data_IF_966420916364
#
_entry.id   IF_966420916364
#
_cell.length_a   1.000
_cell.length_b   1.000
_cell.length_c   1.000
_cell.angle_alpha   90.00
_cell.angle_beta   90.00
_cell.angle_gamma   90.00
#
_symmetry.space_group_name_H-M   'P 1'
#
loop_
_entity.id
_entity.type
_entity.pdbx_description
1 polymer ?
#
# COMPACT_ATOMS: atom_id res chain seq x y z
N UNK A 1 -36.55 22.86 4.07
CA UNK A 1 -36.28 22.22 2.71
C UNK A 1 -34.75 22.50 2.32
N UNK A 2 -34.19 22.10 2.45
CA UNK A 2 -32.44 21.82 2.30
C UNK A 2 -32.18 21.35 1.19
N UNK A 3 -32.47 21.18 -0.14
CA UNK A 3 -31.91 20.18 -1.43
C UNK A 3 -30.39 20.66 -0.87
N UNK A 4 -29.48 19.96 -0.50
CA UNK A 4 -28.33 20.18 -0.26
C UNK A 4 -27.78 19.25 -1.70
N UNK A 5 -27.30 19.95 -2.64
CA UNK A 5 -27.13 19.92 -4.07
C UNK A 5 -26.04 18.90 -4.15
N UNK A 6 -26.70 17.62 -4.63
CA UNK A 6 -25.63 16.34 -4.08
C UNK A 6 -24.01 16.73 -5.26
N UNK A 7 -23.00 16.95 -4.88
CA UNK A 7 -22.19 17.39 -5.87
C UNK A 7 -21.75 15.88 -6.18
N UNK A 8 -21.96 15.62 -7.23
CA UNK A 8 -21.68 14.55 -8.25
C UNK A 8 -20.52 14.76 -8.38
N UNK A 9 -19.77 13.49 -7.71
CA UNK A 9 -18.37 13.35 -7.81
C UNK A 9 -17.50 13.22 -8.92
N UNK A 10 -16.94 14.10 -9.77
CA UNK A 10 -16.04 14.26 -11.40
C UNK A 10 -14.74 13.10 -11.08
N UNK A 11 -14.92 11.93 -11.45
CA UNK A 11 -13.94 11.29 -12.36
C UNK A 11 -12.32 12.14 -12.16
N UNK A 12 -12.45 13.29 -12.64
CA UNK A 12 -11.18 14.49 -13.24
C UNK A 12 -10.84 14.79 -11.69
N UNK A 13 -12.20 14.89 -10.89
CA UNK A 13 -11.17 15.83 -9.68
C UNK A 13 -10.45 14.58 -8.88
N UNK A 14 -11.32 13.43 -9.03
CA UNK A 14 -10.73 12.23 -8.37
C UNK A 14 -8.90 12.36 -8.92
N UNK A 15 -8.61 12.01 -9.98
CA UNK A 15 -7.78 12.15 -10.87
C UNK A 15 -6.75 13.24 -10.55
N UNK A 16 -6.90 14.07 -10.16
CA UNK A 16 -6.40 15.30 -10.07
C UNK A 16 -5.54 15.38 -8.89
N UNK A 17 -6.70 14.97 -7.37
CA UNK A 17 -5.84 15.13 -6.29
C UNK A 17 -4.70 13.65 -6.31
N UNK A 18 -4.71 12.61 -7.28
CA UNK A 18 -4.22 11.51 -6.71
C UNK A 18 -2.86 11.66 -7.51
N UNK A 19 -2.81 12.68 -8.75
CA UNK A 19 -2.02 12.93 -9.77
C UNK A 19 -0.55 14.25 -8.43
N UNK A 20 -2.07 14.68 -7.16
CA UNK A 20 -1.18 16.01 -6.45
C UNK A 20 -0.85 14.64 -5.17
N UNK A 21 -1.43 14.07 -4.50
CA UNK A 21 -0.85 12.98 -3.91
C UNK A 21 0.10 12.18 -3.99
N UNK A 22 0.26 12.11 -5.45
CA UNK A 22 1.83 11.46 -5.79
C UNK A 22 3.39 12.83 -5.52
N UNK A 23 2.49 14.12 -5.85
CA UNK A 23 3.46 14.97 -6.14
C UNK A 23 4.13 14.93 -4.20
N UNK A 24 3.01 15.65 -3.20
CA UNK A 24 3.61 15.77 -2.17
C UNK A 24 4.02 14.41 -1.26
N UNK A 25 3.82 13.20 -1.71
CA UNK A 25 4.74 11.89 -1.17
C UNK A 25 6.13 12.15 -1.50
N UNK A 26 6.25 12.11 -3.24
CA UNK A 26 7.24 12.14 -3.55
C UNK A 26 8.29 13.08 -3.18
N UNK A 27 7.73 14.72 -2.76
CA UNK A 27 8.78 15.83 -2.10
C UNK A 27 8.62 15.86 -0.35
N UNK A 28 8.24 14.55 -0.22
CA UNK A 28 8.05 14.36 1.27
C UNK A 28 9.76 13.37 1.73
N UNK A 29 9.42 12.24 0.71
CA UNK A 29 10.31 11.25 0.74
C UNK A 29 12.02 12.16 0.46
N UNK A 30 11.82 12.75 -0.46
CA UNK A 30 12.81 13.35 -0.72
C UNK A 30 13.17 14.02 -0.01
N UNK A 31 12.99 14.95 0.85
CA UNK A 31 13.16 15.82 1.78
C UNK A 31 13.60 15.36 2.72
N UNK A 32 13.01 14.46 3.23
CA UNK A 32 13.48 13.43 4.26
C UNK A 32 14.66 12.62 4.26
N UNK A 33 14.85 12.11 3.22
CA UNK A 33 15.99 11.14 2.64
C UNK A 33 17.17 12.20 2.62
N UNK A 34 17.14 13.57 1.98
CA UNK A 34 17.83 14.53 1.95
C UNK A 34 19.21 14.32 0.76
N UNK A 35 19.01 13.27 0.18
CA UNK A 35 20.25 12.85 -1.60
C UNK A 35 19.04 12.20 -2.68
N UNK A 36 18.21 11.61 -2.30
CA UNK A 36 16.92 10.72 -3.44
C UNK A 36 16.69 11.87 -3.71
N UNK A 37 16.43 11.66 -5.25
CA UNK A 37 15.62 12.14 -6.60
C UNK A 37 14.71 11.30 -6.86
N UNK A 38 13.00 11.59 -7.31
CA UNK A 38 13.03 10.53 -7.77
C UNK A 38 13.03 11.22 -9.77
N UNK A 39 13.17 9.86 -10.19
CA UNK A 39 12.98 9.87 -11.60
C UNK A 39 11.60 10.13 -12.23
N UNK A 40 11.20 10.38 -13.23
CA UNK A 40 9.96 10.52 -14.04
C UNK A 40 9.72 9.79 -15.02
N UNK A 41 8.99 8.70 -15.26
CA UNK A 41 8.64 8.04 -16.59
C UNK A 41 7.14 8.07 -16.89
N UNK A 42 7.01 8.92 -17.65
CA UNK A 42 5.50 9.06 -18.26
C UNK A 42 5.19 7.72 -19.57
N UNK A 43 4.18 7.11 -19.06
CA UNK A 43 4.07 5.96 -20.19
C UNK A 43 2.28 6.41 -20.65
N UNK A 44 2.48 5.50 -22.20
CA UNK A 44 1.11 5.42 -22.69
C UNK A 44 0.54 3.88 -22.26
N UNK A 45 -1.18 3.83 -22.19
CA UNK A 45 -1.29 1.89 -22.81
C UNK A 45 -2.29 2.21 -23.64
N UNK A 46 -1.61 1.11 -24.99
CA UNK A 46 -2.16 0.74 -26.07
C UNK A 46 -4.05 0.85 -25.95
N UNK A 47 -4.51 0.73 -24.67
CA UNK A 47 -5.84 0.46 -24.48
C UNK A 47 -6.52 1.52 -24.22
N UNK A 48 -5.64 2.36 -24.00
CA UNK A 48 -6.10 4.30 -23.66
C UNK A 48 -6.24 4.36 -22.08
N UNK A 49 -5.75 5.88 -21.59
CA UNK A 49 -4.82 6.32 -20.91
C UNK A 49 -3.85 5.94 -20.56
N UNK A 50 -2.99 6.25 -19.20
CA UNK A 50 -1.48 6.07 -18.94
C UNK A 50 -0.91 5.93 -17.68
N UNK A 51 0.01 6.74 -17.17
CA UNK A 51 0.23 6.78 -16.06
C UNK A 51 1.73 7.07 -15.65
N UNK A 52 1.96 7.92 -14.57
CA UNK A 52 3.39 8.51 -13.90
C UNK A 52 3.98 7.69 -13.29
N UNK A 53 5.14 6.97 -13.63
CA UNK A 53 5.93 6.04 -12.57
C UNK A 53 7.09 7.00 -11.96
N UNK A 54 7.28 7.19 -10.62
CA UNK A 54 8.07 8.17 -9.76
C UNK A 54 9.33 6.77 -9.26
N UNK A 55 10.53 6.84 -9.46
CA UNK A 55 11.48 5.58 -9.16
C UNK A 55 12.19 6.11 -7.89
N UNK A 56 12.72 6.19 -6.85
CA UNK A 56 14.01 6.42 -6.05
C UNK A 56 14.70 5.25 -6.02
N UNK A 57 16.10 5.47 -6.24
CA UNK A 57 16.74 4.36 -6.31
C UNK A 57 18.37 4.52 -5.26
N UNK A 58 18.89 4.16 -5.10
CA UNK A 58 20.02 3.93 -4.41
C UNK A 58 20.17 5.92 -3.81
N UNK A 59 19.49 5.93 -2.84
CA UNK A 59 19.35 7.10 -2.06
C UNK A 59 20.06 7.34 -0.96
N UNK A 60 20.03 8.11 0.38
CA UNK A 60 20.12 7.99 1.35
C UNK A 60 20.06 6.79 2.55
N UNK A 61 18.27 6.70 2.93
CA UNK A 61 17.73 5.67 3.58
C UNK A 61 17.04 4.84 2.45
N UNK A 62 16.63 5.16 1.10
CA UNK A 62 15.83 4.46 0.44
C UNK A 62 16.57 3.81 -0.41
N UNK A 63 16.91 2.61 -0.40
CA UNK A 63 17.43 1.59 -1.17
C UNK A 63 16.36 1.59 -2.65
N UNK A 64 15.44 1.13 -2.80
CA UNK A 64 14.41 1.52 -4.10
C UNK A 64 13.22 1.70 -3.59
N UNK A 65 12.35 2.53 -4.20
CA UNK A 65 10.73 3.00 -3.84
C UNK A 65 10.68 3.04 -5.17
N UNK A 66 8.83 3.15 -5.12
CA UNK A 66 8.42 3.59 -6.51
C UNK A 66 6.94 4.63 -5.67
N UNK A 67 6.35 6.05 -6.36
CA UNK A 67 5.42 6.00 -6.17
C UNK A 67 4.28 6.21 -7.51
N UNK A 68 3.75 5.32 -8.04
CA UNK A 68 2.91 5.33 -9.23
C UNK A 68 1.67 5.43 -9.43
N UNK A 69 1.76 6.81 -10.15
CA UNK A 69 0.40 7.02 -10.44
C UNK A 69 -0.41 6.22 -11.68
N UNK A 70 -1.52 6.13 -12.02
CA UNK A 70 -1.69 5.61 -12.94
C UNK A 70 -3.57 6.11 -12.97
N UNK A 71 -4.09 6.49 -14.68
CA UNK A 71 -5.52 6.53 -14.94
C UNK A 71 -5.79 6.00 -16.20
N UNK A 72 -6.40 4.76 -16.50
CA UNK A 72 -6.30 3.71 -17.29
C UNK A 72 -7.75 3.67 -17.78
N UNK A 73 -8.68 3.65 -18.88
CA UNK A 73 -9.52 3.34 -19.38
C UNK A 73 -9.81 2.56 -20.71
N UNK A 74 -10.84 1.95 -21.18
CA UNK A 74 -10.96 1.02 -22.15
C UNK A 74 -11.87 0.23 -22.26
N UNK A 75 -12.05 -0.89 -23.08
CA UNK A 75 -12.88 -1.91 -23.52
C UNK A 75 -13.03 -3.05 -21.85
N UNK A 76 -13.65 -3.25 -20.77
CA UNK A 76 -13.88 -3.91 -20.23
C UNK A 76 -13.42 -5.69 -20.53
N UNK A 77 -12.46 -6.59 -20.14
CA UNK A 77 -12.63 -7.72 -20.89
C UNK A 77 -13.34 -8.09 -19.85
N UNK A 78 -13.74 -9.46 -20.56
CA UNK A 78 -15.19 -10.44 -20.64
C UNK A 78 -14.81 -11.15 -19.02
N UNK A 79 -13.69 -11.33 -19.11
CA UNK A 79 -13.24 -12.28 -17.77
C UNK A 79 -13.01 -11.50 -16.57
N UNK A 80 -12.82 -10.26 -16.76
CA UNK A 80 -12.19 -9.14 -15.36
C UNK A 80 -13.65 -8.45 -15.15
N UNK A 81 -14.92 -8.59 -16.03
CA UNK A 81 -15.91 -8.45 -15.50
C UNK A 81 -16.78 -9.23 -14.92
N UNK A 82 -16.76 -10.87 -14.94
CA UNK A 82 -16.46 -11.76 -14.34
C UNK A 82 -16.38 -11.94 -13.20
N UNK A 83 -14.92 -11.32 -12.95
CA UNK A 83 -13.99 -11.72 -12.03
C UNK A 83 -14.73 -10.41 -10.88
N UNK A 84 -14.90 -9.37 -11.61
CA UNK A 84 -15.68 -8.50 -10.82
C UNK A 84 -17.14 -8.21 -10.49
N UNK A 85 -17.80 -8.98 -10.95
CA UNK A 85 -19.15 -9.52 -11.23
C UNK A 85 -19.95 -7.79 -11.60
N UNK A 86 -19.55 -7.28 -12.42
CA UNK A 86 -19.86 -5.80 -13.26
C UNK A 86 -20.71 -6.13 -14.55
N UNK A 87 -21.27 -5.80 -15.08
CA UNK A 87 -21.95 -5.75 -16.50
C UNK A 87 -21.52 -4.57 -16.83
N UNK A 88 -20.38 -3.69 -17.19
CA UNK A 88 -20.24 -2.56 -18.06
C UNK A 88 -19.20 -3.13 -19.70
N UNK A 89 -19.67 -2.38 -20.17
CA UNK A 89 -18.42 -2.37 -20.93
C UNK A 89 -17.61 -1.83 -20.90
N UNK A 90 -17.21 -0.58 -20.62
CA UNK A 90 -15.97 -0.08 -20.49
C UNK A 90 -15.59 0.38 -19.34
N UNK A 91 -14.56 0.74 -18.68
CA UNK A 91 -13.98 1.25 -17.39
C UNK A 91 -13.33 2.07 -17.05
N UNK A 92 -13.17 2.57 -16.28
CA UNK A 92 -12.04 3.68 -15.82
C UNK A 92 -11.53 3.64 -14.58
N UNK A 93 -10.47 3.45 -14.64
CA UNK A 93 -9.66 2.99 -13.22
C UNK A 93 -8.06 4.53 -12.94
N UNK A 94 -8.22 4.98 -11.46
CA UNK A 94 -7.41 5.66 -11.52
C UNK A 94 -6.58 5.34 -9.88
N UNK A 95 -5.48 5.71 -9.70
CA UNK A 95 -5.25 5.40 -8.18
C UNK A 95 -3.70 5.50 -8.27
N UNK A 96 -3.04 5.49 -6.98
CA UNK A 96 -1.33 5.92 -6.28
C UNK A 96 -1.10 4.31 -6.08
N UNK A 97 -0.06 4.16 -6.40
CA UNK A 97 0.53 2.71 -5.49
C UNK A 97 1.53 2.84 -5.65
N UNK A 98 2.47 2.48 -3.80
CA UNK A 98 3.93 3.34 -3.51
C UNK A 98 4.37 1.75 -3.00
N UNK A 99 5.54 1.71 -2.70
CA UNK A 99 6.30 0.66 -2.16
C UNK A 99 7.55 1.62 -1.61
N UNK A 100 7.45 1.44 -0.46
CA UNK A 100 9.65 1.86 -0.19
C UNK A 100 10.30 0.36 0.57
N UNK A 101 11.77 0.65 -0.29
CA UNK A 101 12.15 -0.64 0.77
C UNK A 101 13.74 0.12 1.18
N UNK A 102 13.88 0.48 2.36
CA UNK A 102 15.15 1.28 3.23
C UNK A 102 16.55 0.58 3.03
N UNK A 103 17.34 1.34 2.79
CA UNK A 103 18.66 0.37 3.23
C UNK A 103 18.87 0.01 4.69
N UNK A 104 18.78 0.47 5.31
CA UNK A 104 18.68 0.10 6.97
C UNK A 104 17.52 -0.59 7.22
N UNK A 105 17.76 -2.28 7.73
CA UNK A 105 16.94 -3.10 8.26
C UNK A 105 15.74 -2.34 9.47
N UNK A 106 16.19 -1.70 9.98
CA UNK A 106 15.54 -0.59 11.02
C UNK A 106 14.18 0.27 10.83
N UNK A 107 14.78 0.68 9.49
CA UNK A 107 13.40 1.62 9.20
C UNK A 107 12.67 0.22 8.32
N UNK A 108 11.53 0.39 8.39
CA UNK A 108 10.08 0.09 7.88
C UNK A 108 9.84 -0.36 6.36
N UNK A 109 9.34 -1.05 5.88
CA UNK A 109 8.96 -1.15 4.29
C UNK A 109 7.23 -0.31 4.76
N UNK A 110 7.14 0.32 3.73
CA UNK A 110 5.70 0.39 4.01
C UNK A 110 5.57 0.42 2.41
N UNK A 111 3.93 -0.04 2.24
CA UNK A 111 3.09 0.05 1.43
C UNK A 111 1.88 0.68 1.37
N UNK A 112 1.04 1.00 0.22
CA UNK A 112 0.31 2.01 0.12
C UNK A 112 -0.32 1.60 -1.21
N UNK A 113 -1.66 1.48 -1.57
CA UNK A 113 -2.42 1.76 -2.66
C UNK A 113 -3.84 1.92 -2.13
N UNK A 114 -4.22 3.52 -2.60
CA UNK A 114 -5.65 3.94 -3.05
C UNK A 114 -6.05 4.37 -4.56
N UNK A 115 -6.90 3.74 -4.52
CA UNK A 115 -8.04 3.74 -6.00
C UNK A 115 -8.98 4.00 -6.46
N UNK A 116 -9.61 4.23 -7.28
CA UNK A 116 -10.73 4.41 -7.78
C UNK A 116 -11.05 3.77 -9.29
N UNK A 117 -12.48 2.94 -8.98
CA UNK A 117 -12.73 2.11 -10.33
C UNK A 117 -14.38 2.73 -10.43
N UNK A 118 -15.08 2.75 -11.82
CA UNK A 118 -16.12 2.74 -12.60
C UNK A 118 -16.17 2.03 -13.88
N UNK A 119 -17.50 1.70 -13.78
CA UNK A 119 -17.85 0.96 -15.16
C UNK A 119 -18.76 1.47 -15.71
N UNK A 120 -19.09 1.64 -17.16
CA UNK A 120 -19.96 2.13 -17.81
C UNK A 120 -21.70 1.47 -17.30
N UNK A 121 -22.10 0.85 -16.67
CA UNK A 121 -23.24 0.41 -16.44
C UNK A 121 -23.74 1.32 -15.13
N UNK A 122 -22.51 1.67 -14.23
CA UNK A 122 -23.06 2.89 -13.40
C UNK A 122 -22.53 2.82 -12.00
N UNK A 123 -21.87 1.48 -11.82
CA UNK A 123 -21.48 1.33 -10.82
C UNK A 123 -19.37 2.00 -10.17
N UNK A 124 -19.27 2.17 -9.05
CA UNK A 124 -18.57 3.16 -9.01
C UNK A 124 -18.27 2.66 -7.26
N UNK A 125 -16.65 2.73 -7.40
CA UNK A 125 -15.89 2.77 -5.71
C UNK A 125 -14.81 3.13 -5.73
N UNK A 126 -14.43 3.01 -4.57
CA UNK A 126 -13.15 3.17 -3.80
C UNK A 126 -12.78 1.59 -3.33
N UNK A 127 -11.26 1.53 -3.55
CA UNK A 127 -10.46 0.92 -2.89
C UNK A 127 -8.85 1.09 -2.37
N UNK A 128 -8.54 0.39 -1.59
CA UNK A 128 -6.96 0.97 -1.31
C UNK A 128 -6.75 0.17 0.31
N UNK A 129 -5.69 0.34 0.41
CA UNK A 129 -5.01 -0.02 1.82
C UNK A 129 -3.76 0.47 1.90
N UNK A 130 -2.86 0.27 3.64
CA UNK A 130 -1.83 0.60 3.71
C UNK A 130 -1.40 0.27 5.01
N UNK A 131 -0.38 -0.72 4.44
CA UNK A 131 0.41 -1.94 5.05
C UNK A 131 1.93 -1.71 6.03
N UNK A 132 2.46 -1.77 6.90
CA UNK A 132 3.72 -1.85 7.21
C UNK A 132 4.59 -2.86 7.55
N UNK A 133 5.64 -3.46 6.95
CA UNK A 133 6.08 -4.56 7.20
C UNK A 133 7.75 -4.44 7.57
N UNK A 134 8.26 -3.94 9.00
CA UNK A 134 9.24 -4.04 9.57
C UNK A 134 9.74 -5.51 9.49
N UNK A 135 10.99 -5.29 9.44
CA UNK A 135 12.26 -6.13 9.34
C UNK A 135 12.05 -6.57 11.06
N UNK A 136 12.23 -5.67 11.99
CA UNK A 136 12.24 -6.08 13.29
C UNK A 136 11.13 -5.04 13.57
N UNK A 137 10.10 -6.13 14.25
CA UNK A 137 9.07 -5.23 14.91
C UNK A 137 9.40 -4.85 15.90
N UNK A 138 9.26 -2.93 15.78
CA UNK A 138 9.22 -2.41 17.54
C UNK A 138 7.61 -2.32 17.82
N UNK A 139 7.32 -2.92 18.95
CA UNK A 139 5.51 -2.79 19.34
C UNK A 139 4.91 -0.97 19.37
N UNK A 140 6.12 -0.49 19.89
CA UNK A 140 6.09 1.30 20.19
C UNK A 140 5.73 1.57 18.29
N UNK A 141 6.40 1.60 17.42
CA UNK A 141 5.76 2.10 15.99
C UNK A 141 4.73 1.60 15.71
N UNK A 142 5.10 -0.28 15.77
CA UNK A 142 3.45 -0.81 15.18
C UNK A 142 2.29 -0.53 15.91
N UNK A 143 2.23 0.29 17.43
CA UNK A 143 1.26 0.66 17.69
C UNK A 143 0.64 2.44 17.22
N UNK A 144 2.16 3.22 16.96
CA UNK A 144 1.76 4.37 16.31
C UNK A 144 1.42 4.16 15.48
N UNK A 145 1.91 3.52 13.92
CA UNK A 145 1.21 3.14 13.24
C UNK A 145 -0.29 3.14 13.35
N UNK A 146 -0.46 2.26 14.22
CA UNK A 146 -2.27 1.32 13.87
C UNK A 146 -2.80 2.51 14.52
N UNK A 147 -2.49 3.10 15.54
CA UNK A 147 -3.25 4.31 16.27
C UNK A 147 -3.67 5.55 14.86
N UNK A 148 -2.40 6.44 14.32
CA UNK A 148 -2.61 6.95 13.07
C UNK A 148 -3.72 6.47 12.52
N UNK A 149 -3.89 5.31 11.76
CA UNK A 149 -4.87 4.81 10.89
C UNK A 149 -6.24 4.39 11.49
N UNK A 150 -6.00 4.23 13.10
CA UNK A 150 -7.23 4.18 13.50
C UNK A 150 -8.02 5.85 13.84
N UNK A 151 -7.10 6.32 14.12
CA UNK A 151 -8.05 7.80 14.48
C UNK A 151 -8.78 8.23 13.14
N UNK A 152 -7.72 8.04 12.02
CA UNK A 152 -8.04 8.71 10.88
C UNK A 152 -9.81 7.93 9.87
N UNK A 153 -9.67 6.56 9.96
CA UNK A 153 -10.98 5.51 10.35
C UNK A 153 -12.30 6.41 10.95
N UNK A 154 -11.71 6.53 12.26
CA UNK A 154 -13.01 7.04 13.44
C UNK A 154 -13.02 8.41 13.07
N UNK A 155 -12.50 9.19 12.13
CA UNK A 155 -13.24 10.57 11.63
C UNK A 155 -14.02 10.55 10.55
N UNK A 156 -14.66 9.10 10.20
CA UNK A 156 -15.39 9.11 9.07
C UNK A 156 -16.56 8.00 9.43
N UNK A 157 -16.33 7.01 10.12
CA UNK A 157 -16.97 5.92 10.46
C UNK A 157 -16.31 4.76 11.49
N UNK A 158 -16.75 4.47 13.20
CA UNK A 158 -15.98 3.97 14.06
C UNK A 158 -15.70 2.44 13.72
N UNK A 159 -16.54 1.91 12.59
CA UNK A 159 -16.68 0.59 12.40
C UNK A 159 -15.47 0.08 11.54
N UNK A 160 -15.31 1.29 10.61
CA UNK A 160 -14.09 1.01 10.17
C UNK A 160 -12.41 0.41 10.12
N UNK A 161 -11.98 1.02 10.89
CA UNK A 161 -10.44 0.64 11.46
C UNK A 161 -10.81 -1.07 11.47
N UNK A 162 -12.01 -1.35 12.57
CA UNK A 162 -11.55 -2.68 13.02
C UNK A 162 -12.07 -3.96 11.91
N UNK A 163 -13.03 -3.40 10.63
CA UNK A 163 -13.17 -4.48 9.79
C UNK A 163 -12.65 -3.93 8.78
N UNK A 164 -11.63 -3.24 8.65
CA UNK A 164 -10.70 -3.28 7.62
C UNK A 164 -9.07 -3.68 7.86
N UNK A 165 -8.87 -3.65 9.23
CA UNK A 165 -7.80 -4.11 9.81
C UNK A 165 -7.77 -5.67 9.86
N UNK A 166 -8.78 -6.27 10.00
CA UNK A 166 -9.47 -7.61 10.21
C UNK A 166 -9.10 -8.18 8.56
N UNK A 167 -9.71 -7.46 7.55
CA UNK A 167 -9.45 -7.76 5.99
C UNK A 167 -7.85 -7.74 5.79
N UNK A 168 -7.22 -6.97 6.22
CA UNK A 168 -5.73 -6.78 6.25
C UNK A 168 -5.11 -7.66 6.71
N UNK A 169 -5.01 -8.55 7.88
CA UNK A 169 -4.82 -9.26 8.39
C UNK A 169 -4.73 -10.34 7.93
N UNK A 170 -6.28 -10.71 7.01
CA UNK A 170 -6.21 -11.65 6.92
C UNK A 170 -5.57 -11.87 5.03
N UNK A 171 -6.24 -10.82 4.44
CA UNK A 171 -4.95 -10.25 2.93
C UNK A 171 -3.32 -10.27 3.05
N UNK A 172 -2.93 -9.81 3.87
CA UNK A 172 -1.15 -10.02 4.25
C UNK A 172 -0.74 -11.15 4.54
N UNK A 173 -1.99 -12.74 4.91
CA UNK A 173 -1.21 -13.26 5.47
C UNK A 173 -0.46 -14.71 4.82
N UNK A 174 0.23 -15.06 4.59
CA UNK A 174 1.58 -15.74 3.48
C UNK A 174 0.93 -17.31 4.17
N UNK A 175 -0.10 -17.94 3.48
CA UNK A 175 -0.39 -19.12 3.95
C UNK A 175 0.56 -20.50 4.51
N UNK A 176 1.62 -20.50 3.20
CA UNK A 176 2.30 -21.58 3.63
C UNK A 176 4.05 -21.06 4.46
N UNK A 177 3.69 -20.14 4.95
CA UNK A 177 4.50 -19.41 5.58
C UNK A 177 4.11 -19.69 7.54
N UNK A 178 2.38 -19.30 7.34
CA UNK A 178 1.75 -19.34 8.19
C UNK A 178 2.42 -18.03 9.46
N UNK A 179 2.54 -17.38 8.79
CA UNK A 179 2.74 -16.20 8.69
C UNK A 179 2.35 -14.54 8.73
N UNK A 180 2.05 -13.49 8.73
CA UNK A 180 1.87 -12.39 8.49
C UNK A 180 3.22 -11.53 7.67
N UNK A 181 2.25 -10.82 6.04
CA UNK A 181 3.87 -10.13 5.41
C UNK A 181 4.74 -9.17 6.55
N UNK A 182 3.80 -8.27 7.45
CA UNK A 182 3.80 -7.85 8.20
C UNK A 182 3.48 -7.42 9.98
N UNK A 183 3.03 -6.12 9.74
CA UNK A 183 2.17 -5.70 11.14
C UNK A 183 0.71 -5.54 10.94
N UNK A 184 0.40 -5.60 9.53
CA UNK A 184 -0.55 -5.04 8.75
C UNK A 184 -1.03 -3.54 8.46
N UNK A 185 -2.40 -3.19 9.00
CA UNK A 185 -2.89 -2.06 8.38
C UNK A 185 -4.28 -2.20 8.27
N UNK A 186 -4.31 -1.75 7.09
CA UNK A 186 -6.00 -1.33 6.79
C UNK A 186 -5.95 -1.90 5.04
N UNK A 187 -6.75 -2.74 4.99
CA UNK A 187 -7.57 -2.71 3.53
C UNK A 187 -8.57 -2.50 3.68
N UNK A 188 -9.55 -2.39 2.23
CA UNK A 188 -10.42 -1.89 1.69
C UNK A 188 -11.06 -2.40 0.45
N UNK A 189 -12.05 -2.11 -0.09
CA UNK A 189 -12.81 -2.99 -1.70
C UNK A 189 -13.64 -2.44 -1.58
N UNK A 190 -14.44 -2.17 -3.01
CA UNK A 190 -15.83 -1.70 -2.85
C UNK A 190 -16.49 -0.91 -2.39
N UNK A 191 -16.01 0.23 -1.49
CA UNK A 191 -16.48 1.05 -1.12
C UNK A 191 -17.29 1.92 -1.90
N UNK A 192 -18.36 1.93 -2.42
CA UNK A 192 -19.66 2.50 -3.71
C UNK A 192 -20.16 3.08 -2.36
N UNK A 193 -20.91 4.21 -3.13
CA UNK A 193 -21.85 5.03 -2.33
C UNK A 193 -23.05 3.50 -1.82
N UNK A 194 -24.06 4.26 -0.38
CA UNK A 194 -24.88 3.57 0.28
C UNK A 194 -26.55 4.71 -0.09
N UNK A 195 -27.05 3.87 0.73
CA UNK A 195 -28.15 4.91 0.98
C UNK A 195 -27.55 6.32 2.04
N UNK A 196 -26.84 5.56 2.75
CA UNK A 196 -26.57 6.79 4.24
C UNK A 196 -24.84 7.00 3.91
N UNK A 197 -24.20 6.66 3.17
CA UNK A 197 -23.21 7.32 2.58
C UNK A 197 -23.09 7.73 1.26
N UNK A 198 -22.86 8.92 0.99
CA UNK A 198 -22.16 9.24 -0.53
C UNK A 198 -20.60 8.88 -1.07
N UNK A 199 -20.84 8.39 -2.41
CA UNK A 199 -19.56 8.46 -3.15
C UNK A 199 -18.47 9.61 -2.60
N UNK A 200 -19.03 10.63 -2.65
CA UNK A 200 -17.85 12.14 -1.74
C UNK A 200 -17.31 11.74 -0.50
N UNK A 201 -18.15 11.18 0.10
CA UNK A 201 -18.00 11.09 1.65
C UNK A 201 -17.10 9.73 1.51
N UNK A 202 -16.88 9.07 0.85
CA UNK A 202 -15.91 7.54 0.66
C UNK A 202 -14.92 8.41 -0.04
N UNK A 203 -14.87 9.33 -0.95
CA UNK A 203 -13.66 9.60 -0.94
C UNK A 203 -12.99 10.97 -0.46
N UNK A 204 -13.87 11.04 0.54
CA UNK A 204 -12.94 12.30 1.87
C UNK A 204 -11.94 10.94 2.75
N UNK A 205 -13.14 10.04 3.20
CA UNK A 205 -11.77 8.77 3.59
C UNK A 205 -10.48 8.69 3.03
N UNK A 206 -10.52 8.24 1.95
CA UNK A 206 -9.46 7.95 0.66
C UNK A 206 -8.87 8.74 0.89
N UNK A 207 -9.06 10.07 0.82
CA UNK A 207 -7.76 11.20 1.18
C UNK A 207 -7.23 11.29 2.17
N UNK A 208 -8.11 10.96 3.29
CA UNK A 208 -7.18 11.08 4.60
C UNK A 208 -6.59 10.11 4.54
N UNK A 209 -6.78 8.48 4.10
CA UNK A 209 -5.87 6.97 4.35
C UNK A 209 -4.59 8.22 3.67
N UNK A 210 -4.69 8.37 2.14
CA UNK A 210 -3.53 9.30 1.28
C UNK A 210 -2.61 9.57 2.05
N UNK A 211 -3.21 10.93 2.81
CA UNK A 211 -2.73 11.95 3.46
C UNK A 211 -1.69 11.39 4.96
N UNK A 212 -2.12 10.52 5.25
CA UNK A 212 -1.39 10.11 6.34
C UNK A 212 -0.30 9.27 5.77
N UNK A 213 0.57 8.99 4.68
CA UNK A 213 0.87 8.08 4.29
C UNK A 213 2.79 8.92 4.34
N UNK A 214 2.81 10.36 4.07
CA UNK A 214 3.95 10.84 4.08
C UNK A 214 4.28 10.71 5.70
N UNK A 215 3.56 11.64 6.31
CA UNK A 215 3.87 12.14 8.07
C UNK A 215 4.13 10.69 8.93
N UNK A 216 3.46 9.85 8.81
CA UNK A 216 3.95 8.24 9.10
C UNK A 216 5.40 7.88 8.57
N UNK A 217 5.60 7.80 7.23
CA UNK A 217 6.77 7.32 6.90
C UNK A 217 7.95 8.25 7.21
N UNK A 218 7.93 9.68 6.94
CA UNK A 218 9.03 10.30 7.01
C UNK A 218 9.11 10.50 8.43
N UNK A 219 8.49 9.93 9.35
CA UNK A 219 8.76 10.11 11.01
C UNK A 219 9.51 8.70 11.18
N UNK A 220 9.05 7.49 10.46
CA UNK A 220 9.98 6.13 10.93
C UNK A 220 11.29 6.70 9.85
N UNK A 221 11.13 6.97 9.15
CA UNK A 221 12.55 7.38 8.24
C UNK A 221 13.72 7.67 9.30
N UNK A 222 13.19 9.18 9.62
CA UNK A 222 13.89 9.98 10.73
C UNK A 222 14.17 9.52 12.55
N UNK A 223 13.23 8.97 12.51
CA UNK A 223 13.71 7.61 13.94
C UNK A 223 14.64 6.90 13.44
N UNK A 224 14.65 6.00 12.46
CA UNK A 224 15.52 4.97 12.38
C UNK A 224 16.77 5.12 11.56
N UNK A 225 16.81 6.27 10.86
CA UNK A 225 18.02 5.95 9.71
C UNK A 225 19.54 6.21 10.33
N UNK A 226 19.93 6.59 11.69
CA UNK A 226 20.79 6.53 12.26
C UNK A 226 21.44 5.69 13.25
N UNK A 227 20.08 4.26 13.28
CA UNK A 227 20.21 3.43 14.20
C UNK A 227 21.43 2.49 13.45
N UNK A 228 22.73 2.07 14.36
CA UNK A 228 23.49 1.39 14.02
C UNK A 228 22.92 -0.26 13.80
N UNK A 229 23.50 -0.95 12.59
CA UNK A 229 23.54 -2.23 12.22
C UNK A 229 24.42 -2.77 11.39
N UNK A 230 24.47 -4.37 11.44
CA UNK A 230 25.75 -5.18 11.06
C UNK A 230 25.47 -6.18 9.80
N UNK A 231 25.79 -7.24 9.86
CA UNK A 231 25.66 -8.21 8.67
C UNK A 231 24.41 -8.95 8.82
N UNK A 232 24.08 -9.21 10.83
CA UNK A 232 23.38 -10.04 11.05
C UNK A 232 21.62 -9.56 10.34
N UNK A 233 21.67 -8.57 11.26
CA UNK A 233 20.53 -7.29 10.74
C UNK A 233 20.25 -7.75 8.99
N UNK A 234 21.62 -7.08 7.97
CA UNK A 234 20.93 -7.42 6.58
C UNK A 234 20.99 -8.61 6.09
N UNK A 235 21.03 -9.83 6.75
CA UNK A 235 20.87 -11.16 6.20
C UNK A 235 19.77 -11.16 6.39
N UNK A 236 19.50 -11.14 7.53
CA UNK A 236 17.72 -11.16 8.00
C UNK A 236 16.85 -10.56 7.15
N UNK A 237 17.17 -9.15 7.41
CA UNK A 237 16.94 -8.12 6.27
C UNK A 237 16.55 -8.77 4.55
N UNK A 238 17.24 -9.74 4.31
CA UNK A 238 17.42 -10.09 2.80
C UNK A 238 16.35 -11.58 3.08
N UNK A 239 15.91 -12.23 3.98
CA UNK A 239 15.51 -13.35 4.42
C UNK A 239 13.62 -12.57 4.39
N UNK A 240 14.09 -11.62 5.02
CA UNK A 240 12.32 -11.46 5.40
C UNK A 240 11.86 -10.79 3.64
N UNK A 241 13.07 -9.94 2.82
CA UNK A 241 12.74 -9.11 1.31
C UNK A 241 12.20 -10.71 1.26
N UNK A 242 12.87 -11.72 1.11
CA UNK A 242 12.40 -13.45 0.44
C UNK A 242 10.73 -13.54 0.55
N UNK A 243 9.89 -13.28 2.06
CA UNK A 243 8.96 -13.44 2.74
C UNK A 243 8.39 -12.41 1.62
N UNK A 244 8.53 -11.34 1.58
CA UNK A 244 7.74 -10.12 0.97
C UNK A 244 7.60 -10.17 -0.32
N UNK A 245 8.59 -10.96 -0.68
CA UNK A 245 8.43 -11.48 -2.75
C UNK A 245 7.47 -12.66 -2.83
N UNK A 246 7.76 -13.59 -1.89
CA UNK A 246 6.50 -14.60 -1.83
C UNK A 246 5.20 -14.22 -1.83
N UNK A 247 4.63 -13.12 -0.86
CA UNK A 247 3.63 -12.85 -0.97
C UNK A 247 3.14 -11.85 -1.87
N UNK A 248 3.86 -11.30 -2.49
CA UNK A 248 3.27 -10.20 -4.28
C UNK A 248 3.57 -10.96 -5.16
N UNK A 249 4.28 -11.96 -5.47
CA UNK A 249 4.65 -12.94 -6.36
C UNK A 249 3.01 -14.14 -6.71
N UNK A 250 2.96 -14.74 -5.23
CA UNK A 250 1.92 -15.74 -5.20
C UNK A 250 0.63 -15.08 -5.08
N UNK A 251 0.41 -14.20 -3.36
CA UNK A 251 -0.64 -14.03 -3.35
C UNK A 251 -1.43 -12.74 -3.67
N UNK A 252 -0.62 -11.40 -3.65
CA UNK A 252 -1.29 -10.48 -4.14
C UNK A 252 -2.28 -10.58 -5.61
N UNK A 253 -3.24 -10.08 -4.93
CA UNK A 253 -4.08 -9.94 -6.36
C UNK A 253 -3.81 -8.66 -7.84
N UNK A 254 -3.35 -7.77 -7.15
CA UNK A 254 -2.90 -6.71 -8.11
C UNK A 254 -1.68 -6.86 -8.38
N UNK A 255 -0.76 -7.44 -8.46
CA UNK A 255 0.25 -7.90 -8.93
C UNK A 255 -0.41 -9.19 -9.68
N UNK A 256 -1.06 -10.02 -9.65
CA UNK A 256 -1.67 -11.37 -10.68
C UNK A 256 -2.28 -10.52 -11.46
N UNK A 257 -3.06 -9.89 -10.92
CA UNK A 257 -4.29 -9.09 -12.02
C UNK A 257 -3.58 -8.15 -13.37
N UNK A 258 -2.57 -7.85 -12.76
CA UNK A 258 -1.93 -6.61 -13.84
C UNK A 258 -0.84 -7.28 -14.56
N UNK A 259 -0.11 -8.84 -13.95
CA UNK A 259 0.69 -9.66 -15.04
C UNK A 259 -0.07 -10.13 -16.27
N UNK A 260 -1.40 -10.81 -15.49
CA UNK A 260 -2.33 -11.14 -16.16
C UNK A 260 -3.36 -10.37 -17.31
N UNK A 261 -3.04 -9.30 -17.41
CA UNK A 261 -3.87 -8.55 -18.30
C UNK A 261 -2.67 -7.41 -19.21
N UNK A 262 -1.52 -8.12 -18.96
CA UNK A 262 -0.87 -7.30 -20.14
C UNK A 262 -0.16 -6.04 -19.39
N UNK A 263 -0.12 -5.68 -18.33
CA UNK A 263 0.10 -4.28 -17.66
C UNK A 263 1.47 -4.37 -18.03
N UNK A 264 2.10 -2.89 -17.62
CA UNK A 264 3.19 -2.49 -17.24
C UNK A 264 3.81 -3.13 -16.17
N UNK A 265 4.97 -4.01 -16.83
CA UNK A 265 5.90 -5.18 -16.04
C UNK A 265 6.60 -4.66 -14.81
N UNK A 266 6.96 -3.32 -15.64
CA UNK A 266 7.75 -2.43 -14.69
C UNK A 266 7.07 -1.83 -13.84
N UNK A 267 6.08 -1.50 -14.12
CA UNK A 267 5.20 -0.76 -12.84
C UNK A 267 4.53 -1.99 -12.05
N UNK A 268 4.61 -3.03 -12.40
CA UNK A 268 3.78 -4.14 -11.49
C UNK A 268 5.36 -4.55 -10.28
N UNK A 269 5.97 -4.60 -11.00
CA UNK A 269 7.12 -5.43 -10.41
C UNK A 269 8.34 -4.13 -9.64
N UNK A 270 8.49 -3.11 -9.76
CA UNK A 270 8.78 -1.74 -8.74
C UNK A 270 8.37 -2.24 -7.50
N UNK A 271 7.23 -2.96 -7.05
CA UNK A 271 7.18 -3.00 -5.50
C UNK A 271 8.30 -4.03 -5.04
N UNK A 272 8.88 -4.96 -5.28
CA UNK A 272 9.77 -6.02 -5.63
C UNK A 272 11.19 -5.13 -4.91
N UNK A 273 11.74 -5.71 -4.07
CA UNK A 273 13.10 -5.19 -2.99
C UNK A 273 14.53 -5.40 -4.38
N UNK A 274 15.34 -4.71 -4.11
CA UNK A 274 16.10 -4.84 -4.89
C UNK A 274 17.19 -6.47 -4.57
N UNK A 275 17.24 -6.58 -3.21
CA UNK A 275 17.55 -7.53 -3.10
C UNK A 275 16.56 -8.91 -2.36
N UNK A 276 16.55 -9.76 -2.26
CA UNK A 276 16.27 -11.12 -1.66
C UNK A 276 16.37 -12.41 -1.42
N UNK A 277 16.40 -13.45 -0.04
CA UNK A 277 17.08 -14.09 -0.08
C UNK A 277 16.23 -15.51 0.59
N UNK A 278 16.47 -16.84 0.50
CA UNK A 278 15.92 -17.99 0.84
C UNK A 278 16.64 -18.89 1.55
N UNK A 279 16.85 -19.02 2.82
CA UNK A 279 17.48 -19.71 3.20
C UNK A 279 17.19 -21.52 3.51
N UNK A 280 17.41 -22.46 3.27
CA UNK A 280 16.61 -23.54 3.39
C UNK A 280 16.90 -23.96 4.78
N UNK A 281 15.49 -23.94 4.97
CA UNK A 281 14.71 -24.32 6.77
C UNK A 281 15.29 -23.51 7.85
N UNK A 282 15.42 -22.30 7.48
CA UNK A 282 15.89 -21.28 8.21
C UNK A 282 15.05 -20.97 9.83
N UNK A 283 15.75 -20.90 10.86
CA UNK A 283 15.33 -21.09 12.34
C UNK A 283 15.53 -19.54 12.74
N UNK A 284 15.67 -19.16 13.25
CA UNK A 284 16.11 -17.86 14.14
C UNK A 284 16.43 -18.61 15.50
N UNK A 285 17.79 -17.95 16.20
CA UNK A 285 18.06 -18.58 17.56
C UNK A 285 16.61 -18.23 18.47
N UNK A 286 16.47 -19.19 19.60
CA UNK A 286 15.59 -18.82 20.79
C UNK A 286 15.94 -17.37 21.50
N UNK A 287 15.28 -16.48 21.62
CA UNK A 287 15.45 -15.24 22.65
C UNK A 287 15.91 -14.32 21.71
N UNK A 288 16.44 -14.07 20.46
CA UNK A 288 16.79 -13.35 19.25
C UNK A 288 15.75 -12.45 18.91
N UNK A 289 16.42 -11.25 18.74
CA UNK A 289 15.25 -9.92 17.98
C UNK A 289 14.70 -10.86 16.67
N UNK A 290 15.17 -12.01 15.95
CA UNK A 290 14.62 -12.06 14.45
C UNK A 290 13.44 -12.91 15.29
N UNK A 291 13.33 -14.22 16.16
CA UNK A 291 12.42 -14.90 17.02
C UNK A 291 11.15 -14.19 17.70
N UNK A 292 12.01 -13.05 18.43
CA UNK A 292 10.89 -11.69 18.84
C UNK A 292 10.05 -11.40 17.53
N UNK A 293 10.26 -10.97 16.61
CA UNK A 293 10.06 -10.42 14.97
C UNK A 293 8.77 -11.50 14.97
N UNK A 294 9.71 -12.96 14.93
CA UNK A 294 8.39 -13.78 14.15
C UNK A 294 7.50 -14.00 14.94
N UNK A 295 7.52 -14.54 16.34
CA UNK A 295 6.60 -14.42 17.35
C UNK A 295 5.18 -13.29 17.30
N UNK A 296 5.41 -11.97 16.64
CA UNK A 296 4.63 -10.84 16.20
C UNK A 296 3.69 -11.03 14.94
N UNK A 297 4.33 -11.55 14.17
CA UNK A 297 3.88 -11.46 12.59
C UNK A 297 2.98 -12.70 12.49
N UNK A 298 1.70 -12.37 13.08
CA UNK A 298 0.24 -13.58 13.21
C UNK A 298 -0.91 -12.77 12.66
N UNK A 299 -1.70 -12.91 12.53
CA UNK A 299 -2.82 -12.33 12.64
C UNK A 299 -3.86 -11.88 14.09
N UNK A 300 -4.33 -10.52 13.93
CA UNK A 300 -4.94 -10.53 15.18
C UNK A 300 -4.51 -10.05 16.18
N UNK A 301 -3.35 -9.73 16.18
CA UNK A 301 -2.95 -8.74 17.06
C UNK A 301 -3.35 -7.32 17.33
N UNK A 302 -3.07 -7.21 18.52
CA UNK A 302 -4.01 -5.70 19.16
C UNK A 302 -3.26 -5.18 19.15
N UNK A 303 -2.57 -3.99 18.09
CA UNK A 303 -1.14 -3.27 18.24
C UNK A 303 -1.94 -2.01 18.82
N UNK A 304 -3.21 -1.52 18.82
CA UNK A 304 -3.89 -1.02 20.09
C UNK A 304 -3.35 -0.61 21.44
N UNK A 305 -3.85 -1.94 21.65
CA UNK A 305 -3.78 -2.26 23.28
C UNK A 305 -2.22 -2.98 23.75
N UNK A 306 -1.07 -3.22 22.35
CA UNK A 306 -0.06 -3.28 23.03
C UNK A 306 0.77 -2.04 23.52
N UNK A 307 0.69 -2.59 24.93
CA UNK A 307 1.55 -1.53 25.29
C UNK A 307 3.01 -2.33 26.21
#
# INVERSE_FOLDING_TARGET
INTAIMKTLDRFVITDWFIHLQDRICQAIEKTDGKGVFEEELWQRPGGGGGRTRIIQNANIIEKGGVNFSQVHGVLPEKIAQQLQVKGHDFFATGVSIVMHPFSPLVPIIHMNVRYFEVSSGEQWFGGGIDLTPIYVDPAQAQYFHQQIKHTCDLHDHTYYETFKKWADDYFFIKHRNETRGVGGVFFDRLGATADISLYQRFEFVKDIGNIFAPIYTKFMEENKDISYGKGEKQFQAIRRGRYVEFNLVYDKGTKFGLDTDGRTESILMSMPPEANWLYNYQPFPGSKEAATLAYLRKDVDWIGVA
#
